data_IF_346610873808
#
_entry.id   IF_346610873808
#
_cell.length_a   1.000
_cell.length_b   1.000
_cell.length_c   1.000
_cell.angle_alpha   90.00
_cell.angle_beta   90.00
_cell.angle_gamma   90.00
#
_symmetry.space_group_name_H-M   'P 1'
#
loop_
_entity.id
_entity.type
_entity.pdbx_description
1 polymer ?
#
# COMPACT_ATOMS: atom_id res chain seq x y z
N UNK A 1 -59.97 37.69 -29.34
CA UNK A 1 -59.18 37.35 -30.35
C UNK A 1 -58.16 35.91 -29.59
N UNK A 2 -58.91 34.90 -30.13
CA UNK A 2 -57.85 33.41 -30.83
C UNK A 2 -56.46 33.28 -31.43
N UNK A 3 -55.37 32.96 -30.82
CA UNK A 3 -54.65 32.21 -31.53
C UNK A 3 -54.22 30.96 -31.16
N UNK A 4 -53.68 30.55 -32.28
CA UNK A 4 -54.06 29.23 -32.63
C UNK A 4 -52.59 28.41 -32.38
N UNK A 5 -53.01 27.03 -31.87
CA UNK A 5 -51.32 26.10 -32.15
C UNK A 5 -51.16 26.18 -33.01
N UNK A 6 -49.62 26.09 -33.23
CA UNK A 6 -48.51 25.49 -34.31
C UNK A 6 -47.66 24.43 -33.32
N UNK A 7 -47.60 23.40 -33.83
CA UNK A 7 -47.12 22.24 -33.67
C UNK A 7 -46.07 21.97 -34.41
N UNK A 8 -44.58 22.13 -34.17
CA UNK A 8 -43.66 21.42 -35.22
C UNK A 8 -42.48 20.68 -33.99
N UNK A 9 -42.48 19.30 -33.55
CA UNK A 9 -42.12 18.58 -35.00
C UNK A 9 -40.24 17.74 -34.38
N UNK A 10 -40.61 17.16 -33.75
CA UNK A 10 -39.19 16.25 -33.66
C UNK A 10 -37.43 16.29 -34.53
N UNK A 11 -37.15 16.87 -33.72
CA UNK A 11 -35.53 16.27 -33.89
C UNK A 11 -34.46 15.75 -32.76
N UNK A 12 -35.10 14.25 -32.90
CA UNK A 12 -34.48 13.10 -32.39
C UNK A 12 -33.68 12.71 -33.73
N UNK A 13 -32.50 12.90 -33.95
CA UNK A 13 -31.93 13.00 -34.80
C UNK A 13 -30.25 13.02 -34.45
N UNK A 14 -29.61 11.69 -33.53
CA UNK A 14 -27.93 11.76 -34.50
C UNK A 14 -26.94 12.29 -33.88
N UNK A 15 -26.56 12.70 -32.41
CA UNK A 15 -25.25 13.36 -31.97
C UNK A 15 -24.95 12.63 -30.91
N UNK A 16 -24.55 11.02 -31.54
CA UNK A 16 -23.53 9.83 -30.71
C UNK A 16 -22.62 9.19 -31.66
N UNK A 17 -21.94 9.82 -32.31
CA UNK A 17 -21.14 9.22 -32.92
C UNK A 17 -19.60 9.51 -33.20
N UNK A 18 -18.94 10.24 -31.68
CA UNK A 18 -17.73 10.51 -31.77
C UNK A 18 -16.84 10.19 -30.62
N UNK A 19 -17.53 9.24 -29.66
CA UNK A 19 -16.73 8.23 -28.76
C UNK A 19 -15.62 7.72 -29.40
N UNK A 20 -14.88 7.98 -29.65
CA UNK A 20 -13.57 7.52 -29.94
C UNK A 20 -13.25 6.62 -28.86
N UNK A 21 -12.80 5.02 -29.42
CA UNK A 21 -12.28 4.41 -28.24
C UNK A 21 -11.30 4.37 -28.13
N UNK A 22 -11.04 5.25 -26.62
CA UNK A 22 -9.56 5.11 -26.27
C UNK A 22 -9.81 4.09 -25.44
N UNK A 23 -9.48 2.74 -26.07
CA UNK A 23 -8.75 1.79 -25.62
C UNK A 23 -7.29 2.08 -25.21
N UNK A 24 -7.56 2.61 -23.77
CA UNK A 24 -6.25 2.68 -23.03
C UNK A 24 -5.79 1.47 -22.62
N UNK A 25 -4.86 1.07 -23.63
CA UNK A 25 -3.79 -0.49 -23.63
C UNK A 25 -2.85 -0.42 -22.51
N UNK A 26 -3.52 0.24 -21.28
CA UNK A 26 -2.78 0.00 -19.71
C UNK A 26 -1.91 -1.15 -20.07
N UNK A 27 -1.04 -1.85 -20.41
CA UNK A 27 -0.27 -3.24 -20.61
C UNK A 27 0.22 -3.27 -18.98
N UNK A 28 -0.27 -3.67 -18.24
CA UNK A 28 0.27 -3.79 -16.73
C UNK A 28 0.38 -5.20 -16.09
N UNK A 29 0.47 -5.61 -17.48
CA UNK A 29 0.60 -7.47 -17.44
C UNK A 29 2.23 -7.72 -17.36
N UNK A 30 3.40 -6.65 -17.19
CA UNK A 30 4.42 -7.12 -17.40
C UNK A 30 5.66 -7.25 -16.76
N UNK A 31 5.10 -6.08 -15.42
CA UNK A 31 6.39 -5.64 -14.72
C UNK A 31 6.12 -6.02 -12.96
N UNK A 32 5.14 -6.67 -12.51
CA UNK A 32 5.36 -7.99 -11.65
C UNK A 32 6.02 -9.57 -11.93
N UNK A 33 6.72 -8.91 -12.77
CA UNK A 33 7.68 -10.09 -13.31
C UNK A 33 7.99 -11.16 -11.80
N UNK A 34 7.39 -12.33 -12.82
CA UNK A 34 7.78 -13.90 -11.50
C UNK A 34 8.74 -13.74 -9.95
N UNK A 35 8.23 -12.95 -9.38
CA UNK A 35 8.79 -13.08 -8.21
C UNK A 35 8.37 -14.93 -7.62
N UNK A 36 9.51 -15.61 -8.08
CA UNK A 36 9.33 -16.61 -8.07
C UNK A 36 8.65 -17.45 -6.37
N UNK A 37 7.14 -18.50 -6.38
CA UNK A 37 6.86 -18.94 -5.19
C UNK A 37 8.29 -19.30 -3.91
N UNK A 38 9.41 -19.78 -4.71
CA UNK A 38 10.02 -20.11 -4.36
C UNK A 38 11.02 -19.44 -2.67
N UNK A 39 10.62 -17.99 -2.78
CA UNK A 39 11.07 -17.18 -2.10
C UNK A 39 10.07 -17.00 -0.77
N UNK A 40 8.75 -17.07 -1.20
CA UNK A 40 7.40 -17.15 -0.37
C UNK A 40 7.60 -18.65 0.71
N UNK A 41 8.60 -19.41 0.22
CA UNK A 41 8.96 -20.71 0.87
C UNK A 41 9.76 -21.24 1.75
N UNK A 42 10.27 -20.10 2.68
CA UNK A 42 11.10 -20.55 3.65
C UNK A 42 10.19 -19.66 5.20
N UNK A 43 9.44 -19.39 6.12
CA UNK A 43 9.24 -18.91 7.08
C UNK A 43 8.05 -19.90 7.96
N UNK A 44 8.69 -21.55 8.45
CA UNK A 44 7.90 -22.31 8.79
C UNK A 44 6.79 -21.63 10.21
N UNK A 45 7.12 -20.34 10.66
CA UNK A 45 6.39 -19.79 11.08
C UNK A 45 5.25 -18.91 10.82
N UNK A 46 5.26 -18.71 9.55
CA UNK A 46 3.82 -18.15 9.58
C UNK A 46 2.32 -19.24 9.70
N UNK A 47 2.47 -20.28 9.42
CA UNK A 47 1.31 -20.95 9.40
C UNK A 47 0.95 -21.60 11.11
N UNK A 48 2.00 -21.46 12.25
CA UNK A 48 1.41 -21.65 13.22
C UNK A 48 1.04 -20.56 14.44
N UNK A 49 0.99 -19.28 13.91
CA UNK A 49 0.45 -17.92 14.29
C UNK A 49 -1.09 -18.23 14.17
N UNK A 50 -1.49 -18.68 12.69
CA UNK A 50 -2.77 -18.22 12.54
C UNK A 50 -4.08 -19.68 13.08
N UNK A 51 -3.06 -20.95 13.56
CA UNK A 51 -3.90 -21.85 13.90
C UNK A 51 -4.33 -21.68 15.63
N UNK A 52 -3.73 -20.30 16.35
CA UNK A 52 -3.92 -20.40 18.03
C UNK A 52 -5.07 -19.28 18.38
N UNK A 53 -5.32 -18.53 16.66
CA UNK A 53 -6.50 -17.63 17.18
C UNK A 53 -7.65 -18.28 17.81
N UNK A 54 -7.74 -19.50 16.98
CA UNK A 54 -8.96 -20.33 17.05
C UNK A 54 -9.12 -21.31 18.43
N UNK A 55 -7.84 -21.32 18.98
CA UNK A 55 -7.90 -22.43 20.11
C UNK A 55 -8.04 -21.82 21.47
N UNK A 56 -7.83 -19.94 21.78
CA UNK A 56 -7.68 -19.61 22.74
C UNK A 56 -8.84 -20.38 23.89
N UNK A 57 -10.33 -20.81 23.25
CA UNK A 57 -11.04 -21.14 24.23
C UNK A 57 -10.68 -22.75 25.10
N UNK A 58 -9.61 -22.25 26.29
CA UNK A 58 -9.57 -23.19 26.78
C UNK A 58 -8.59 -24.78 26.61
N UNK A 59 -7.00 -23.92 26.65
CA UNK A 59 -6.18 -24.96 26.85
C UNK A 59 -4.81 -24.80 27.84
N UNK A 60 -4.67 -24.80 28.75
CA UNK A 60 -3.36 -25.11 30.03
C UNK A 60 -2.47 -25.41 29.46
N UNK A 61 -1.71 -25.28 28.77
CA UNK A 61 -0.02 -25.76 28.16
C UNK A 61 1.08 -25.58 28.97
N UNK A 62 1.01 -27.00 29.88
CA UNK A 62 2.43 -26.60 30.79
C UNK A 62 3.81 -26.41 29.98
N UNK A 63 4.56 -25.98 30.68
CA UNK A 63 6.35 -25.51 30.50
C UNK A 63 6.85 -26.90 30.41
N UNK A 64 7.80 -27.42 29.39
CA UNK A 64 8.75 -28.00 29.86
C UNK A 64 9.83 -27.66 28.53
N UNK A 65 11.15 -26.90 28.96
CA UNK A 65 12.06 -26.62 28.94
C UNK A 65 13.16 -27.77 27.95
N UNK A 66 13.82 -27.63 26.88
CA UNK A 66 14.84 -28.79 26.94
C UNK A 66 15.67 -27.67 26.05
N UNK A 67 16.80 -27.46 26.21
CA UNK A 67 17.87 -26.90 25.99
C UNK A 67 18.51 -27.70 25.72
N UNK A 68 18.87 -27.15 24.10
CA UNK A 68 20.50 -27.56 23.46
C UNK A 68 20.99 -26.71 22.39
N UNK A 69 22.13 -26.06 22.61
CA UNK A 69 23.06 -25.37 22.72
C UNK A 69 23.86 -26.19 21.75
N UNK A 70 23.58 -25.99 20.08
CA UNK A 70 24.85 -26.27 19.11
C UNK A 70 25.09 -25.09 18.02
N UNK A 71 26.61 -24.87 18.92
CA UNK A 71 26.98 -23.92 18.58
C UNK A 71 27.90 -24.29 16.93
N UNK A 72 27.72 -23.45 15.80
CA UNK A 72 27.98 -23.62 14.66
C UNK A 72 28.39 -22.27 14.12
N UNK A 73 29.70 -22.55 13.81
CA UNK A 73 30.49 -21.40 13.76
C UNK A 73 30.31 -21.78 12.02
N UNK A 74 29.76 -20.85 11.51
CA UNK A 74 29.78 -20.48 9.49
C UNK A 74 30.19 -19.06 9.77
N UNK A 75 31.14 -19.21 8.48
CA UNK A 75 31.41 -17.74 8.06
C UNK A 75 30.58 -17.09 7.92
N UNK A 76 30.69 -15.53 8.39
CA UNK A 76 30.25 -14.07 8.43
C UNK A 76 30.47 -13.97 6.55
N UNK A 77 29.07 -14.07 6.18
CA UNK A 77 28.70 -13.56 4.81
C UNK A 77 28.15 -12.21 5.07
N UNK A 78 29.02 -11.35 4.63
CA UNK A 78 28.79 -9.96 4.76
C UNK A 78 27.52 -9.80 3.95
N UNK A 79 26.36 -9.76 4.10
CA UNK A 79 25.19 -9.22 3.00
C UNK A 79 25.93 -7.58 2.94
N UNK A 80 26.64 -7.12 1.78
CA UNK A 80 26.89 -6.16 1.35
C UNK A 80 25.20 -5.61 1.25
N UNK A 81 24.94 -4.81 2.12
CA UNK A 81 24.07 -3.39 2.40
C UNK A 81 23.99 -2.45 0.98
N UNK A 82 23.24 -3.21 -0.61
CA UNK A 82 23.37 -2.49 -1.39
C UNK A 82 23.32 -0.81 -1.06
N UNK A 83 23.85 -0.36 -1.56
CA UNK A 83 23.57 1.39 -1.26
C UNK A 83 22.28 1.80 -1.79
N UNK A 84 21.38 2.32 -1.07
CA UNK A 84 20.27 2.92 -1.80
C UNK A 84 20.85 4.10 -2.22
N UNK A 85 20.76 4.62 -3.38
CA UNK A 85 21.15 5.54 -4.49
C UNK A 85 19.64 6.59 -3.64
N UNK A 86 20.67 7.61 -2.82
CA UNK A 86 19.92 8.52 -1.61
C UNK A 86 19.81 9.51 -2.73
N UNK A 87 18.80 9.36 -3.78
CA UNK A 87 17.96 10.79 -4.11
C UNK A 87 18.17 11.46 -3.66
N UNK A 88 18.88 13.31 -4.64
CA UNK A 88 18.72 14.44 -4.01
C UNK A 88 17.88 14.81 -3.18
N UNK A 89 17.72 15.30 -2.26
CA UNK A 89 16.93 15.99 -1.12
C UNK A 89 15.53 16.60 -1.99
N UNK A 90 15.71 17.18 -3.19
CA UNK A 90 15.24 18.06 -4.27
C UNK A 90 14.58 17.36 -5.38
N UNK A 91 14.79 16.14 -5.06
CA UNK A 91 14.08 15.63 -6.15
C UNK A 91 12.59 14.74 -6.18
N UNK A 92 11.99 15.42 -7.23
CA UNK A 92 10.48 15.19 -7.35
C UNK A 92 10.21 13.93 -7.19
N UNK A 93 10.90 12.95 -7.38
CA UNK A 93 10.35 11.29 -7.65
C UNK A 93 10.50 11.53 -5.95
N UNK A 94 10.81 12.28 -5.36
CA UNK A 94 11.14 11.13 -3.34
C UNK A 94 9.66 11.66 -3.34
N UNK A 95 8.78 13.20 -3.79
CA UNK A 95 7.71 13.32 -2.89
C UNK A 95 6.49 12.43 -3.20
N UNK A 96 6.78 11.92 -4.49
CA UNK A 96 5.49 10.94 -5.23
C UNK A 96 6.10 9.32 -4.76
N UNK A 97 7.23 9.51 -3.81
CA UNK A 97 7.75 7.83 -3.55
C UNK A 97 7.04 7.88 -1.53
N UNK A 98 6.98 9.22 -1.02
CA UNK A 98 6.75 9.30 0.27
C UNK A 98 5.31 9.40 0.15
N UNK A 99 4.30 9.97 -0.78
CA UNK A 99 2.80 10.21 -0.83
C UNK A 99 2.53 8.42 -1.54
N UNK A 100 3.52 7.91 -2.05
CA UNK A 100 2.99 6.43 -2.42
C UNK A 100 3.08 5.49 -0.60
N UNK A 101 4.65 5.69 -0.24
CA UNK A 101 4.59 5.31 1.48
C UNK A 101 3.63 5.19 2.39
N UNK A 102 2.94 7.23 2.28
CA UNK A 102 2.13 7.17 3.36
C UNK A 102 0.61 6.58 2.89
N UNK A 103 0.65 6.40 1.77
CA UNK A 103 -1.17 6.47 1.23
C UNK A 103 -0.65 4.76 1.28
N UNK A 104 -0.31 4.19 0.47
CA UNK A 104 0.00 2.53 1.04
C UNK A 104 0.26 2.18 2.81
N UNK A 105 1.02 2.80 3.47
CA UNK A 105 0.56 2.16 4.72
C UNK A 105 -0.50 2.75 5.72
N UNK A 106 -1.35 3.86 5.06
CA UNK A 106 -3.02 4.15 5.66
C UNK A 106 -3.29 2.97 5.47
N UNK A 107 -3.78 3.02 3.92
CA UNK A 107 -4.91 1.77 3.71
C UNK A 107 -4.46 0.08 4.34
N UNK A 108 -2.99 0.16 4.75
CA UNK A 108 -2.44 -0.84 5.50
C UNK A 108 -3.07 -1.38 6.62
N UNK A 109 -2.69 0.04 6.92
CA UNK A 109 -2.91 0.61 8.46
C UNK A 109 -4.66 -0.14 9.09
N UNK A 110 -5.66 0.29 8.03
CA UNK A 110 -7.11 0.24 8.37
C UNK A 110 -7.62 -0.90 8.00
N UNK A 111 -6.88 -1.90 7.31
CA UNK A 111 -7.06 -3.14 6.58
C UNK A 111 -7.10 -4.00 8.16
N UNK A 112 -5.62 -4.10 8.72
CA UNK A 112 -5.09 -4.64 10.10
C UNK A 112 -5.78 -4.27 10.69
N UNK A 113 -6.38 -2.94 10.97
CA UNK A 113 -7.38 -2.37 12.39
C UNK A 113 -8.60 -3.73 12.39
N UNK A 114 -9.20 -3.39 11.28
CA UNK A 114 -9.94 -4.44 11.07
C UNK A 114 -10.13 -5.49 11.01
N UNK A 115 -9.03 -6.17 10.41
CA UNK A 115 -8.72 -7.69 10.76
C UNK A 115 -8.85 -8.33 12.27
N UNK A 116 -8.02 -7.52 13.16
CA UNK A 116 -7.70 -7.28 14.52
C UNK A 116 -9.28 -7.24 15.74
N UNK A 117 -10.30 -6.31 14.46
CA UNK A 117 -11.18 -5.81 15.31
C UNK A 117 -12.51 -7.61 14.86
N UNK A 118 -11.80 -8.03 13.92
CA UNK A 118 -12.73 -9.45 13.51
C UNK A 118 -12.28 -10.58 13.84
N UNK A 119 -11.05 -10.08 14.85
CA UNK A 119 -10.06 -11.70 15.45
C UNK A 119 -9.88 -12.60 13.70
N UNK A 120 -9.64 -11.42 13.13
CA UNK A 120 -9.10 -12.43 11.93
C UNK A 120 -7.17 -11.95 11.07
N UNK A 121 -6.79 -12.68 10.94
CA UNK A 121 -5.01 -11.93 10.19
C UNK A 121 -5.73 -12.55 8.88
N UNK A 122 -4.63 -11.76 8.00
CA UNK A 122 -3.93 -12.22 6.63
C UNK A 122 -3.51 -13.72 6.62
N UNK A 123 -4.05 -14.83 5.36
CA UNK A 123 -2.33 -15.63 5.23
C UNK A 123 -1.80 -15.19 4.51
N UNK A 124 -0.44 -15.28 4.30
CA UNK A 124 0.38 -15.11 4.07
C UNK A 124 0.49 -14.34 2.25
N UNK A 125 -0.37 -15.17 1.61
CA UNK A 125 -0.69 -15.75 -0.04
C UNK A 125 -1.39 -13.80 -0.13
N UNK A 126 -2.52 -13.97 0.94
CA UNK A 126 -3.55 -12.92 1.09
C UNK A 126 -2.84 -11.05 1.42
N UNK A 127 -1.74 -11.49 2.58
CA UNK A 127 -1.05 -10.42 2.59
C UNK A 127 -0.48 -9.87 1.87
N UNK A 128 0.32 -10.38 0.73
CA UNK A 128 1.52 -10.14 -0.08
C UNK A 128 0.77 -9.84 -1.65
N UNK A 129 -0.58 -10.56 -1.79
CA UNK A 129 -1.50 -10.07 -2.68
C UNK A 129 -2.34 -8.70 -2.35
N UNK A 130 -2.30 -8.24 -1.16
CA UNK A 130 -2.79 -7.50 -0.95
C UNK A 130 -2.03 -5.77 -0.94
N UNK A 131 -0.67 -6.56 -0.81
CA UNK A 131 0.49 -5.29 -1.06
C UNK A 131 0.96 -4.80 -2.24
N UNK A 132 0.77 -6.08 -2.78
CA UNK A 132 0.92 -5.90 -4.35
C UNK A 132 -0.32 -3.97 -4.92
N UNK A 133 -1.37 -4.52 -4.33
CA UNK A 133 -2.66 -4.11 -4.87
C UNK A 133 -2.74 -2.54 -4.31
N UNK A 134 -1.44 -1.93 -3.32
CA UNK A 134 -1.43 -0.75 -2.61
C UNK A 134 -1.09 0.59 -4.27
N UNK A 135 0.06 0.06 -4.77
CA UNK A 135 -0.37 0.84 -6.29
C UNK A 135 -1.53 1.28 -6.81
N UNK A 136 -2.58 0.52 -6.58
CA UNK A 136 -3.51 0.99 -7.85
C UNK A 136 -5.02 1.73 -6.82
N UNK A 137 -4.34 2.31 -5.60
CA UNK A 137 -5.28 3.47 -5.04
C UNK A 137 -5.63 4.39 -5.78
N UNK A 138 -6.61 4.71 -5.71
CA UNK A 138 -7.62 6.02 -6.53
C UNK A 138 -6.55 7.09 -6.33
N UNK A 139 -6.60 7.19 -4.82
CA UNK A 139 -5.59 8.24 -4.29
C UNK A 139 -3.99 8.81 -4.61
N UNK A 140 -3.82 7.63 -5.76
CA UNK A 140 -2.76 7.54 -6.23
C UNK A 140 -2.27 8.19 -7.59
N UNK A 141 -1.44 9.00 -7.57
CA UNK A 141 -1.55 9.64 -8.82
C UNK A 141 -0.79 8.52 -10.04
N UNK A 142 -1.69 8.76 -11.05
CA UNK A 142 -2.03 7.51 -12.12
C UNK A 142 -0.87 7.46 -12.71
N UNK A 143 0.28 8.31 -12.86
CA UNK A 143 1.29 8.14 -13.70
C UNK A 143 2.63 8.07 -13.24
N UNK A 144 2.73 9.42 -12.53
CA UNK A 144 4.23 9.45 -11.28
C UNK A 144 4.26 8.31 -10.09
N UNK A 145 2.92 8.55 -9.46
CA UNK A 145 2.64 7.90 -8.83
C UNK A 145 3.10 6.50 -8.34
N UNK A 146 2.16 5.73 -9.42
CA UNK A 146 2.27 4.81 -9.73
C UNK A 146 3.18 3.79 -9.95
N UNK A 147 4.45 4.29 -10.73
CA UNK A 147 5.95 3.84 -11.21
C UNK A 147 6.37 4.12 -9.38
N UNK A 148 6.47 5.54 -8.89
CA UNK A 148 7.11 5.38 -7.63
C UNK A 148 6.53 4.21 -6.67
N UNK A 149 5.48 4.40 -6.90
CA UNK A 149 4.68 3.32 -5.97
C UNK A 149 5.38 1.48 -6.55
N UNK A 150 5.47 1.78 -7.61
CA UNK A 150 5.83 0.27 -7.88
C UNK A 150 7.75 -0.06 -7.48
N UNK A 151 7.97 0.87 -7.36
CA UNK A 151 9.91 0.68 -6.92
C UNK A 151 9.57 0.83 -5.45
N UNK A 152 8.99 1.12 -4.55
CA UNK A 152 9.09 0.79 -3.52
C UNK A 152 8.42 0.29 -2.73
N UNK A 153 7.52 -0.70 -3.57
CA UNK A 153 7.00 -1.90 -3.08
C UNK A 153 8.56 -3.14 -3.59
N UNK A 154 8.93 -2.85 -4.42
CA UNK A 154 10.09 -3.91 -4.66
C UNK A 154 11.17 -4.02 -3.53
N UNK A 155 11.29 -2.77 -3.27
CA UNK A 155 12.38 -2.30 -1.90
C UNK A 155 11.87 -2.68 -0.94
N UNK A 156 10.50 -1.91 -0.34
CA UNK A 156 9.68 -2.48 0.92
C UNK A 156 9.06 -3.53 1.04
N UNK A 157 8.26 -4.31 0.40
CA UNK A 157 7.27 -5.66 0.35
C UNK A 157 7.42 -6.29 1.78
N UNK A 158 8.65 -6.73 2.01
CA UNK A 158 9.24 -7.66 2.77
C UNK A 158 9.13 -7.05 3.95
N UNK A 159 9.81 -5.74 4.13
CA UNK A 159 9.36 -5.48 5.68
C UNK A 159 8.47 -4.56 5.92
N UNK A 160 7.27 -4.65 4.92
CA UNK A 160 5.89 -4.46 5.42
C UNK A 160 5.27 -5.46 5.82
N UNK A 161 5.50 -7.11 5.09
CA UNK A 161 5.05 -7.78 5.10
C UNK A 161 5.65 -8.23 6.56
N UNK A 162 6.50 -8.19 7.48
CA UNK A 162 7.08 -8.68 8.38
C UNK A 162 6.83 -7.92 9.63
N UNK A 163 6.19 -6.58 9.50
CA UNK A 163 5.70 -5.24 10.49
C UNK A 163 4.34 -6.18 10.61
N UNK A 164 3.49 -6.00 9.73
CA UNK A 164 1.87 -6.47 9.48
C UNK A 164 1.79 -8.22 10.39
N UNK A 165 3.19 -8.82 10.12
CA UNK A 165 2.96 -10.02 10.59
C UNK A 165 2.88 -10.21 12.31
N UNK A 166 4.49 -8.78 12.87
CA UNK A 166 4.63 -8.72 14.10
C UNK A 166 3.36 -8.16 14.93
N UNK A 167 2.61 -7.72 13.98
CA UNK A 167 1.53 -7.14 14.82
C UNK A 167 0.41 -8.23 14.94
N UNK A 168 0.03 -8.57 14.25
CA UNK A 168 -1.17 -10.10 14.01
C UNK A 168 -0.67 -11.33 15.02
N UNK A 169 1.04 -10.93 15.24
CA UNK A 169 1.21 -12.49 16.37
C UNK A 169 1.49 -12.28 17.42
N UNK A 170 -0.21 -13.15 17.99
CA UNK A 170 0.28 -12.92 19.52
C UNK A 170 1.68 -13.41 20.42
N UNK A 171 2.36 -13.95 20.07
CA UNK A 171 3.51 -14.30 20.76
C UNK A 171 4.74 -12.59 20.28
N UNK A 172 4.31 -11.62 19.26
CA UNK A 172 5.27 -10.98 19.64
C UNK A 172 4.88 -9.52 20.40
N UNK A 173 5.84 -8.77 21.14
CA UNK A 173 5.71 -7.51 21.87
C UNK A 173 4.79 -6.50 21.34
N UNK A 174 4.83 -6.55 20.07
CA UNK A 174 3.77 -5.44 19.12
C UNK A 174 2.26 -6.17 18.88
N UNK A 175 2.22 -7.20 19.40
CA UNK A 175 0.59 -8.14 18.93
C UNK A 175 -0.83 -7.06 20.01
N UNK A 176 -1.27 -6.76 18.47
CA UNK A 176 -2.75 -5.85 18.87
C UNK A 176 -2.51 -4.25 18.60
N UNK A 177 -0.83 -3.67 18.71
CA UNK A 177 -0.60 -2.71 18.64
C UNK A 177 -0.76 -2.08 17.23
N UNK A 178 -1.28 -0.46 17.63
CA UNK A 178 -2.00 -0.05 16.42
C UNK A 178 -0.60 0.48 15.35
N UNK A 179 -0.58 0.25 14.44
CA UNK A 179 0.50 0.01 12.85
C UNK A 179 1.39 1.43 13.70
N UNK A 180 2.82 1.53 13.47
CA UNK A 180 3.02 3.13 13.88
C UNK A 180 2.47 3.74 12.81
N UNK A 181 2.68 5.33 13.11
CA UNK A 181 2.12 6.71 12.48
C UNK A 181 2.80 6.00 10.95
N UNK A 182 1.84 6.14 9.86
CA UNK A 182 2.62 6.32 8.56
C UNK A 182 3.56 6.65 7.97
N UNK A 183 3.24 8.44 8.81
CA UNK A 183 4.40 9.21 8.38
C UNK A 183 6.10 8.93 9.35
N UNK A 184 5.95 8.73 10.30
CA UNK A 184 7.10 7.97 11.32
C UNK A 184 7.69 6.69 10.45
N UNK A 185 6.85 5.76 9.89
CA UNK A 185 7.54 4.38 9.09
C UNK A 185 8.11 5.08 7.90
N UNK A 186 7.49 5.85 7.37
CA UNK A 186 7.89 6.36 5.91
C UNK A 186 9.64 7.14 6.24
N UNK A 187 9.15 8.35 7.13
CA UNK A 187 10.67 8.74 8.19
C UNK A 187 11.47 7.73 8.56
N UNK A 188 10.94 6.98 8.57
CA UNK A 188 12.02 5.44 9.19
C UNK A 188 12.93 4.87 8.11
N UNK A 189 12.21 4.70 7.42
CA UNK A 189 12.52 4.26 5.76
C UNK A 189 12.92 4.99 4.98
N UNK A 190 13.17 5.92 5.32
CA UNK A 190 13.67 7.42 4.32
C UNK A 190 13.39 7.35 3.17
N UNK A 191 12.04 6.79 3.29
CA UNK A 191 11.17 7.63 1.93
C UNK A 191 10.50 9.01 1.89
N UNK A 192 9.94 9.47 3.31
CA UNK A 192 9.72 10.29 3.28
C UNK A 192 11.44 11.58 3.91
N UNK A 193 11.07 12.68 4.09
CA UNK A 193 11.47 14.07 4.91
C UNK A 193 11.07 14.14 5.65
N UNK A 194 11.27 14.84 6.98
CA UNK A 194 10.86 14.84 8.36
C UNK A 194 9.99 16.76 8.04
N UNK A 195 8.93 16.57 8.21
CA UNK A 195 8.36 17.40 7.96
C UNK A 195 7.72 17.76 6.12
N UNK A 196 8.08 17.14 5.43
CA UNK A 196 7.80 17.19 4.11
C UNK A 196 5.79 16.93 3.77
N UNK A 197 6.08 17.94 3.08
CA UNK A 197 4.57 17.31 2.70
C UNK A 197 4.44 17.03 1.58
N UNK A 198 3.29 16.40 1.50
CA UNK A 198 2.37 15.43 0.67
C UNK A 198 2.18 15.79 -0.83
N UNK A 199 1.79 15.67 -2.03
CA UNK A 199 1.28 16.13 -3.06
C UNK A 199 -0.15 16.85 -2.78
N UNK A 200 -0.88 15.91 -1.69
CA UNK A 200 -1.67 15.90 -1.83
C UNK A 200 -2.17 17.36 -0.28
N UNK A 201 -1.42 17.38 0.35
CA UNK A 201 -1.15 18.13 1.39
C UNK A 201 -1.20 19.36 0.78
N UNK A 202 -0.25 20.04 0.05
CA UNK A 202 -0.16 20.85 -0.91
C UNK A 202 -1.37 21.06 -1.57
N UNK A 203 -1.73 20.32 -2.72
CA UNK A 203 -3.35 20.37 -3.38
C UNK A 203 -4.28 20.99 -2.84
N UNK A 204 -3.99 20.49 -0.95
CA UNK A 204 -5.55 21.15 -0.56
C UNK A 204 -5.26 22.75 0.51
N UNK A 205 -3.63 22.78 0.23
CA UNK A 205 -3.22 24.21 1.04
C UNK A 205 -3.53 25.56 -0.27
N UNK A 206 -3.16 25.25 -1.70
CA UNK A 206 -3.82 26.20 -2.64
C UNK A 206 -5.40 26.35 -2.58
N UNK A 207 -5.29 27.63 -2.25
CA UNK A 207 -6.97 28.43 -2.23
C UNK A 207 -7.04 27.94 -3.74
N UNK A 208 -7.85 27.49 -4.01
CA UNK A 208 -9.29 27.31 -5.32
C UNK A 208 -9.11 28.53 -6.05
N UNK A 209 -8.20 28.43 -6.90
CA UNK A 209 -7.90 29.39 -7.86
C UNK A 209 -9.57 30.08 -8.72
N UNK A 210 -9.57 31.57 -7.78
CA UNK A 210 -11.49 31.94 -7.61
C UNK A 210 -11.65 32.11 -9.34
N UNK A 211 -12.65 31.50 -9.93
CA UNK A 211 -12.68 31.51 -11.30
C UNK A 211 -12.97 33.09 -11.74
N UNK A 212 -11.80 33.67 -12.49
CA UNK A 212 -11.74 35.38 -11.90
C UNK A 212 -12.78 36.25 -12.13
N UNK A 213 -13.30 37.30 -11.28
CA UNK A 213 -13.95 38.36 -10.98
C UNK A 213 -13.53 38.72 -12.42
N UNK A 214 -14.59 38.69 -13.70
CA UNK A 214 -14.11 39.35 -15.03
C UNK A 214 -14.51 41.16 -14.85
N UNK A 215 -13.22 41.78 -14.33
CA UNK A 215 -13.84 42.91 -14.21
C UNK A 215 -14.26 43.45 -15.43
N UNK A 216 -15.91 44.10 -15.23
CA UNK A 216 -16.20 45.27 -16.02
C UNK A 216 -15.87 46.44 -16.20
#
# INVERSE_FOLDING_TARGET
>A
MRMTRRSSSVFRGVLFALLGTFQSTYDTAGLFGDLTDAQLREDPGWERSTTRLRKSAGISISKKAAASRLSTSGPLIFAEARPHQRSQPNDPLRMFRCDACQIGLTRLKDDVQFLIQKERAWTKKDLFKRIDMLCQDPAMNEQYGRAQCADFLKDRRMDIARKIRDIQNPDSDYFEESLPSPKETCVEWNECIPGQKTLNEVLNEMPEAQPGEQSR
#
